data_IF_697539794056
#
_entry.id   IF_697539794056
#
_cell.length_a   1.000
_cell.length_b   1.000
_cell.length_c   1.000
_cell.angle_alpha   90.00
_cell.angle_beta   90.00
_cell.angle_gamma   90.00
#
_symmetry.space_group_name_H-M   'P 1'
#
loop_
_entity.id
_entity.type
_entity.pdbx_description
1 polymer ?
#
# COMPACT_ATOMS: atom_id res chain seq x y z
N UNK A 1 15.11 12.36 8.66
CA UNK A 1 14.53 11.41 7.39
C UNK A 1 14.38 10.21 8.45
N UNK A 2 13.05 9.08 8.31
CA UNK A 2 12.78 8.03 8.43
C UNK A 2 13.70 6.88 7.54
N UNK A 3 14.24 6.06 7.59
CA UNK A 3 14.75 4.98 6.38
C UNK A 3 14.24 3.79 6.84
N UNK A 4 13.44 3.34 5.47
CA UNK A 4 12.65 1.89 5.30
C UNK A 4 14.20 0.80 4.79
N UNK A 5 14.45 -0.07 5.06
CA UNK A 5 14.76 -1.14 4.55
C UNK A 5 13.72 -2.25 3.67
N UNK A 6 14.61 -2.29 2.18
CA UNK A 6 13.61 -2.99 1.15
C UNK A 6 12.96 -3.86 1.52
N UNK A 7 13.15 -5.18 1.82
CA UNK A 7 12.66 -6.89 2.00
C UNK A 7 11.86 -6.41 3.27
N UNK A 8 12.09 -6.53 4.48
CA UNK A 8 11.47 -6.09 5.76
C UNK A 8 10.06 -5.06 6.02
N UNK A 9 10.56 -3.66 5.00
CA UNK A 9 9.21 -3.13 4.71
C UNK A 9 8.43 -3.63 3.57
N UNK A 10 8.89 -3.80 2.83
CA UNK A 10 7.55 -4.57 1.36
C UNK A 10 7.09 -5.74 1.86
N UNK A 11 7.96 -6.59 3.08
CA UNK A 11 6.69 -7.41 3.25
C UNK A 11 5.99 -7.40 4.13
N UNK A 12 5.93 -6.42 5.22
CA UNK A 12 5.06 -5.97 6.01
C UNK A 12 3.79 -5.17 5.21
N UNK A 13 4.15 -4.29 4.96
CA UNK A 13 3.34 -3.69 3.74
C UNK A 13 2.23 -4.36 3.02
N UNK A 14 2.98 -5.68 2.25
CA UNK A 14 2.14 -6.11 1.84
C UNK A 14 1.23 -7.36 2.27
N UNK A 15 1.31 -7.87 3.58
CA UNK A 15 1.03 -8.69 4.09
C UNK A 15 -0.05 -8.22 5.24
N UNK A 16 0.20 -6.88 5.59
CA UNK A 16 -0.95 -6.46 6.27
C UNK A 16 -1.83 -5.60 5.23
N UNK A 17 -1.64 -5.13 4.36
CA UNK A 17 -2.09 -5.05 2.97
C UNK A 17 -3.26 -6.47 2.71
N UNK A 18 -2.45 -7.09 2.75
CA UNK A 18 -3.74 -8.70 2.27
C UNK A 18 -4.56 -8.73 3.88
N UNK A 19 -3.68 -9.18 5.12
CA UNK A 19 -4.65 -9.22 5.66
C UNK A 19 -5.84 -8.44 6.20
N UNK A 20 -5.42 -7.18 6.35
CA UNK A 20 -6.16 -6.11 7.53
C UNK A 20 -7.28 -5.35 6.63
N UNK A 21 -6.99 -5.33 5.06
CA UNK A 21 -7.74 -4.87 4.31
C UNK A 21 -8.90 -6.39 3.23
N UNK A 22 -8.42 -7.46 3.79
CA UNK A 22 -8.63 -8.54 3.29
C UNK A 22 -9.03 -8.64 1.28
N UNK A 23 -7.92 -8.58 0.80
CA UNK A 23 -7.78 -7.53 -0.32
C UNK A 23 -7.79 -9.18 -1.11
N UNK A 24 -8.33 -9.33 -2.36
CA UNK A 24 -8.61 -10.15 -3.57
C UNK A 24 -8.01 -9.60 -4.40
N UNK A 25 -7.50 -10.58 -5.54
CA UNK A 25 -7.08 -10.11 -6.60
C UNK A 25 -7.93 -9.20 -7.81
N UNK A 26 -9.72 -9.21 -7.54
CA UNK A 26 -10.12 -8.24 -8.13
C UNK A 26 -10.57 -7.26 -7.69
N UNK A 27 -9.81 -6.84 -6.24
CA UNK A 27 -10.49 -5.71 -5.71
C UNK A 27 -10.00 -4.60 -6.24
N UNK A 28 -10.57 -3.48 -6.30
CA UNK A 28 -10.11 -2.36 -6.39
C UNK A 28 -9.81 -1.51 -4.80
N UNK A 29 -8.91 -1.21 -4.75
CA UNK A 29 -8.22 -0.59 -3.12
C UNK A 29 -8.33 0.95 -3.39
N UNK A 30 -8.72 1.95 -2.79
CA UNK A 30 -8.53 3.51 -2.67
C UNK A 30 -8.42 3.74 -0.96
N UNK A 31 -7.62 4.64 -1.00
CA UNK A 31 -6.97 5.25 0.22
C UNK A 31 -6.80 6.60 -0.26
N UNK A 32 -7.39 7.67 0.74
CA UNK A 32 -7.13 8.78 0.49
C UNK A 32 -6.53 9.70 1.10
N UNK A 33 -5.13 9.02 1.30
CA UNK A 33 -3.72 9.90 2.15
C UNK A 33 -3.27 10.25 0.85
N UNK A 34 -2.54 11.30 1.17
CA UNK A 34 -1.24 11.52 0.01
C UNK A 34 -0.09 10.77 0.26
N UNK A 35 0.52 11.02 -0.91
CA UNK A 35 1.69 10.06 -1.03
C UNK A 35 3.10 10.55 -0.29
N UNK A 36 2.91 11.65 0.13
CA UNK A 36 3.96 12.38 1.28
C UNK A 36 4.01 11.97 2.40
N UNK A 37 3.10 11.24 2.31
CA UNK A 37 2.72 10.37 4.01
C UNK A 37 3.01 8.81 4.09
N UNK A 38 3.45 8.32 5.11
CA UNK A 38 3.65 6.69 5.48
C UNK A 38 2.60 6.03 5.02
N UNK A 39 1.40 6.70 5.38
CA UNK A 39 0.24 6.06 4.64
C UNK A 39 0.22 5.90 3.18
N UNK A 40 0.77 7.02 2.47
CA UNK A 40 0.81 6.81 1.42
C UNK A 40 1.66 5.87 0.44
N UNK A 41 2.57 5.92 1.31
CA UNK A 41 3.78 4.93 0.67
C UNK A 41 3.12 3.76 0.77
N UNK A 42 2.70 3.29 2.02
CA UNK A 42 2.62 2.11 2.52
C UNK A 42 1.25 1.33 2.16
N UNK A 43 0.38 2.04 1.60
CA UNK A 43 -1.15 1.42 0.97
C UNK A 43 -1.61 1.47 0.21
N UNK A 44 -0.87 3.43 -0.77
CA UNK A 44 -1.38 3.62 -2.15
C UNK A 44 -0.33 3.08 -3.35
N UNK A 45 0.65 3.05 -2.74
CA UNK A 45 1.81 2.11 -3.64
C UNK A 45 2.19 0.88 -3.65
N UNK A 46 3.01 0.80 -2.00
CA UNK A 46 3.90 -0.68 -2.14
C UNK A 46 2.94 -1.49 -2.04
N UNK A 47 2.09 -1.36 -0.77
CA UNK A 47 0.91 -2.58 -0.40
C UNK A 47 -0.06 -3.11 -1.15
N UNK A 48 -0.62 -2.29 -2.46
CA UNK A 48 -1.35 -2.46 -3.22
C UNK A 48 -1.02 -3.73 -4.31
N UNK A 49 0.39 -2.70 -4.75
CA UNK A 49 0.96 -3.21 -6.04
C UNK A 49 2.20 -4.13 -5.61
N UNK A 50 2.29 -4.60 -4.41
CA UNK A 50 3.04 -5.69 -4.67
C UNK A 50 2.22 -7.24 -4.16
N UNK A 51 0.95 -6.84 -3.50
CA UNK A 51 -0.36 -7.84 -3.96
C UNK A 51 -0.78 -7.64 -5.53
N UNK A 52 -0.86 -7.69 -6.18
CA UNK A 52 -1.25 -7.39 -7.34
C UNK A 52 -2.74 -6.63 -7.45
N UNK A 53 -2.91 -5.82 -6.52
CA UNK A 53 -4.41 -5.13 -6.58
C UNK A 53 -4.23 -3.59 -7.30
N UNK A 54 -5.92 -3.38 -7.65
CA UNK A 54 -5.95 -2.21 -8.52
C UNK A 54 -5.81 -1.07 -7.34
N UNK A 55 -4.84 0.19 -7.37
CA UNK A 55 -4.88 1.06 -6.05
C UNK A 55 -5.54 2.07 -7.47
N UNK A 56 -6.18 3.07 -6.46
CA UNK A 56 -6.45 4.17 -7.43
C UNK A 56 -5.64 5.24 -6.36
N UNK A 57 -4.98 6.12 -7.56
CA UNK A 57 -4.40 7.60 -7.08
C UNK A 57 -4.77 8.84 -7.36
N UNK A 58 -5.14 9.74 -6.36
CA UNK A 58 -5.77 10.74 -6.11
C UNK A 58 -5.07 12.12 -6.19
N UNK A 59 -5.18 13.22 -6.28
CA UNK A 59 -4.15 13.90 -6.32
C UNK A 59 -5.50 15.18 -5.35
N UNK A 60 -4.72 15.84 -4.08
CA UNK A 60 -5.55 16.10 -3.11
C UNK A 60 -5.44 17.61 -3.61
#
# INVERSE_FOLDING_TARGET
>A
GVVHTTAGYLLHVALTHKIVFNIHDDDIYWCTADIGWVTGHSYIVYGPLANGATSLMFDL
#
